data_IF_559479541507
#
_entry.id   IF_559479541507
#
_cell.length_a   1.000
_cell.length_b   1.000
_cell.length_c   1.000
_cell.angle_alpha   90.00
_cell.angle_beta   90.00
_cell.angle_gamma   90.00
#
_symmetry.space_group_name_H-M   'P 1'
#
loop_
_entity.id
_entity.type
_entity.pdbx_description
1 polymer ?
#
# COMPACT_ATOMS: atom_id res chain seq x y z
N UNK A 1 -20.29 -25.22 -49.45
CA UNK A 1 -20.32 -24.79 -48.37
C UNK A 1 -19.84 -24.84 -46.67
N UNK A 2 -19.60 -26.19 -46.78
CA UNK A 2 -18.90 -26.87 -45.48
C UNK A 2 -17.50 -25.79 -44.97
N UNK A 3 -16.88 -25.06 -45.71
CA UNK A 3 -15.93 -24.60 -46.01
C UNK A 3 -15.72 -23.06 -44.94
N UNK A 4 -16.42 -22.53 -45.05
CA UNK A 4 -17.22 -21.04 -44.34
C UNK A 4 -17.41 -21.13 -43.41
N UNK A 5 -18.37 -22.71 -42.86
CA UNK A 5 -18.56 -22.96 -41.50
C UNK A 5 -17.54 -23.70 -40.18
N UNK A 6 -16.07 -23.95 -41.35
CA UNK A 6 -15.06 -24.31 -40.13
C UNK A 6 -14.48 -22.94 -40.17
N UNK A 7 -14.17 -22.07 -40.93
CA UNK A 7 -13.42 -20.65 -40.95
C UNK A 7 -13.84 -19.94 -39.88
N UNK A 8 -15.08 -19.82 -39.66
CA UNK A 8 -15.67 -18.88 -38.39
C UNK A 8 -15.52 -19.66 -37.32
N UNK A 9 -15.61 -21.07 -37.04
CA UNK A 9 -15.44 -21.93 -35.78
C UNK A 9 -14.02 -21.53 -35.51
N UNK A 10 -13.36 -21.57 -36.35
CA UNK A 10 -12.06 -21.55 -35.90
C UNK A 10 -11.48 -20.17 -35.40
N UNK A 11 -11.68 -18.84 -36.11
CA UNK A 11 -11.68 -17.38 -35.58
C UNK A 11 -12.54 -17.43 -34.17
N UNK A 12 -13.63 -18.40 -34.41
CA UNK A 12 -14.63 -17.97 -32.69
C UNK A 12 -13.26 -18.61 -31.53
N UNK A 13 -12.68 -19.70 -32.02
CA UNK A 13 -11.89 -20.59 -31.07
C UNK A 13 -10.75 -19.61 -30.95
N UNK A 14 -10.09 -18.64 -31.63
CA UNK A 14 -9.18 -18.15 -31.82
C UNK A 14 -9.19 -16.62 -30.77
N UNK A 15 -10.53 -16.58 -30.72
CA UNK A 15 -10.86 -15.39 -30.21
C UNK A 15 -11.42 -15.55 -28.44
N UNK A 16 -11.69 -16.24 -28.53
CA UNK A 16 -11.77 -16.85 -27.38
C UNK A 16 -10.74 -17.16 -26.12
N UNK A 17 -9.78 -18.00 -26.71
CA UNK A 17 -8.56 -18.33 -26.61
C UNK A 17 -7.83 -16.83 -26.69
N UNK A 18 -7.72 -16.33 -27.21
CA UNK A 18 -7.18 -14.93 -27.25
C UNK A 18 -7.64 -13.63 -25.30
N UNK A 19 -9.18 -13.95 -25.76
CA UNK A 19 -9.86 -13.54 -24.16
C UNK A 19 -9.54 -13.81 -23.15
N UNK A 20 -9.14 -15.59 -23.21
CA UNK A 20 -8.66 -15.47 -21.69
C UNK A 20 -7.08 -15.49 -21.35
N UNK A 21 -6.29 -15.49 -22.12
CA UNK A 21 -4.51 -15.19 -22.20
C UNK A 21 -4.99 -13.37 -21.47
N UNK A 22 -5.59 -12.38 -22.37
CA UNK A 22 -5.59 -11.02 -21.74
C UNK A 22 -6.40 -11.22 -20.50
N UNK A 23 -7.53 -11.83 -20.67
CA UNK A 23 -7.88 -11.90 -19.06
C UNK A 23 -7.02 -12.05 -18.12
N UNK A 24 -6.39 -13.51 -17.89
CA UNK A 24 -5.17 -13.63 -17.35
C UNK A 24 -3.86 -12.92 -16.81
N UNK A 25 -3.76 -12.39 -17.71
CA UNK A 25 -2.63 -11.38 -18.10
C UNK A 25 -2.75 -9.84 -16.74
N UNK A 26 -4.11 -9.58 -17.29
CA UNK A 26 -5.23 -8.59 -16.71
C UNK A 26 -4.67 -8.86 -15.17
N UNK A 27 -5.64 -10.02 -14.98
CA UNK A 27 -5.77 -10.56 -13.50
C UNK A 27 -4.27 -10.33 -12.27
N UNK A 28 -3.08 -10.82 -13.38
CA UNK A 28 -2.12 -11.18 -12.39
C UNK A 28 -1.21 -9.56 -12.28
N UNK A 29 -1.46 -8.89 -13.04
CA UNK A 29 -1.12 -7.13 -12.79
C UNK A 29 -2.06 -6.69 -11.90
N UNK A 30 -3.16 -6.86 -12.06
CA UNK A 30 -4.42 -6.42 -11.39
C UNK A 30 -4.15 -6.43 -9.54
N UNK A 31 -3.93 -7.87 -9.23
CA UNK A 31 -3.36 -8.53 -8.19
C UNK A 31 -2.26 -7.65 -7.68
N UNK A 32 -1.61 -7.66 -8.17
CA UNK A 32 0.15 -7.36 -7.99
C UNK A 32 -0.08 -5.71 -7.33
N UNK A 33 -0.99 -4.83 -8.37
CA UNK A 33 -1.37 -3.62 -8.24
C UNK A 33 -2.11 -3.37 -6.18
N UNK A 34 -3.19 -4.12 -6.49
CA UNK A 34 -3.63 -4.25 -5.50
C UNK A 34 -2.98 -4.17 -4.34
N UNK A 35 -2.34 -5.42 -4.34
CA UNK A 35 -1.57 -5.76 -3.24
C UNK A 35 -0.10 -4.32 -2.70
N UNK A 36 0.56 -3.59 -3.60
CA UNK A 36 1.09 -2.75 -3.80
C UNK A 36 0.55 -1.46 -2.66
N UNK A 37 -0.52 -1.32 -3.50
CA UNK A 37 -2.01 -0.33 -2.69
C UNK A 37 -2.07 -0.17 -1.84
N UNK A 38 -2.02 -1.41 -1.10
CA UNK A 38 -2.19 -2.19 0.43
C UNK A 38 -1.22 -1.83 0.59
N UNK A 39 -0.08 -1.95 0.81
CA UNK A 39 1.08 -2.27 1.33
C UNK A 39 1.94 -0.73 1.40
N UNK A 40 1.14 -0.03 0.42
CA UNK A 40 1.40 2.12 0.77
C UNK A 40 0.02 2.21 1.46
N UNK A 41 -0.62 1.50 1.59
CA UNK A 41 -2.09 2.09 2.35
C UNK A 41 -1.54 1.80 4.25
N UNK A 42 -1.03 0.33 4.14
CA UNK A 42 -0.16 0.12 5.77
C UNK A 42 0.82 0.66 6.24
N UNK A 43 1.60 1.37 4.90
CA UNK A 43 2.62 2.35 5.53
C UNK A 43 2.28 3.51 5.80
N UNK A 44 1.42 4.27 4.95
CA UNK A 44 0.64 5.46 5.37
C UNK A 44 0.24 5.32 6.76
N UNK A 45 -0.96 4.43 6.93
CA UNK A 45 -1.05 4.05 8.64
C UNK A 45 -0.07 3.82 9.70
N UNK A 46 0.97 3.18 9.26
CA UNK A 46 2.14 2.94 10.26
C UNK A 46 3.01 4.32 10.59
N UNK A 47 2.87 5.16 9.48
CA UNK A 47 3.95 6.60 9.30
C UNK A 47 2.82 7.98 10.22
N UNK A 48 1.53 7.27 10.01
CA UNK A 48 0.74 8.66 10.62
C UNK A 48 0.69 8.06 12.29
N UNK A 49 0.91 6.80 12.97
CA UNK A 49 0.64 6.03 13.75
C UNK A 49 2.36 7.01 14.70
N UNK A 50 3.25 6.44 14.20
CA UNK A 50 4.42 6.89 14.54
C UNK A 50 4.55 8.44 14.46
N UNK A 51 4.34 9.30 13.83
CA UNK A 51 3.76 10.55 13.96
C UNK A 51 3.41 10.82 15.39
N UNK A 52 2.07 10.65 15.30
CA UNK A 52 1.05 10.75 16.53
C UNK A 52 2.28 10.33 17.89
N UNK A 53 2.75 9.21 18.24
CA UNK A 53 3.57 8.95 19.22
C UNK A 53 4.59 10.27 19.33
N UNK A 54 4.67 10.56 18.46
CA UNK A 54 6.34 11.39 18.42
C UNK A 54 5.24 12.85 19.02
N UNK A 55 4.19 13.55 18.09
CA UNK A 55 3.94 14.52 18.60
C UNK A 55 3.41 14.41 20.13
N UNK A 56 2.85 13.47 20.85
CA UNK A 56 2.50 13.20 22.04
C UNK A 56 3.62 13.19 23.19
N UNK A 57 5.09 13.26 22.13
CA UNK A 57 6.29 13.25 23.17
C UNK A 57 6.54 12.46 23.44
N UNK A 58 6.23 10.87 23.54
CA UNK A 58 5.94 9.38 23.96
C UNK A 58 7.26 9.08 23.65
N UNK A 59 8.65 9.98 22.46
CA UNK A 59 9.63 8.92 22.70
C UNK A 59 9.91 8.45 21.04
N UNK A 60 11.01 7.89 20.89
CA UNK A 60 11.29 7.15 19.34
C UNK A 60 10.57 5.39 19.73
N UNK A 61 10.78 5.01 21.03
CA UNK A 61 10.73 3.80 20.72
C UNK A 61 8.91 3.61 21.15
N UNK A 62 8.23 4.16 21.82
CA UNK A 62 6.81 4.28 21.60
C UNK A 62 6.14 4.16 20.40
N UNK A 63 7.29 5.51 19.38
CA UNK A 63 6.70 5.80 17.84
C UNK A 63 7.26 4.77 16.93
N UNK A 64 8.18 3.67 17.29
CA UNK A 64 8.25 2.12 16.41
C UNK A 64 7.49 1.45 17.08
N UNK A 65 6.89 1.15 18.65
CA UNK A 65 5.72 0.82 18.57
C UNK A 65 4.49 0.59 17.80
N UNK A 66 4.25 1.97 17.88
CA UNK A 66 2.44 2.39 17.28
C UNK A 66 2.96 1.84 15.72
N UNK A 67 3.76 2.14 15.30
CA UNK A 67 3.92 2.10 13.22
C UNK A 67 4.04 0.51 13.52
N UNK A 68 4.57 -0.32 14.47
CA UNK A 68 4.70 -1.73 14.30
C UNK A 68 3.17 -2.37 14.65
N UNK A 69 2.73 -1.75 15.20
CA UNK A 69 1.22 -2.03 15.41
C UNK A 69 0.19 -2.48 14.38
N UNK A 70 -0.03 -0.69 13.92
CA UNK A 70 -0.84 -0.57 13.50
C UNK A 70 -0.15 -1.29 11.44
N UNK A 71 0.87 -1.31 11.56
CA UNK A 71 1.66 -2.30 10.98
C UNK A 71 0.86 -3.61 10.03
N UNK A 72 0.87 -4.07 10.97
CA UNK A 72 0.24 -5.26 11.66
C UNK A 72 -0.94 -5.95 11.73
N UNK A 73 -1.68 -4.46 12.07
CA UNK A 73 -3.19 -4.28 11.93
C UNK A 73 -3.83 -4.26 10.73
N UNK A 74 -2.97 -3.94 9.59
CA UNK A 74 -3.05 -3.61 8.37
C UNK A 74 -2.67 -5.15 7.55
N UNK A 75 -2.27 -6.13 8.61
CA UNK A 75 -1.66 -7.20 7.57
C UNK A 75 -0.40 -7.20 6.52
N UNK A 76 0.53 -6.09 7.62
CA UNK A 76 2.18 -5.52 6.86
C UNK A 76 2.81 -6.03 8.24
N UNK A 77 4.00 -6.29 7.58
CA UNK A 77 4.99 -6.11 8.86
C UNK A 77 6.23 -4.83 8.45
N UNK A 78 6.41 -4.13 9.34
CA UNK A 78 7.06 -3.06 9.77
C UNK A 78 8.83 -3.43 9.39
N UNK A 79 9.33 -3.17 8.59
CA UNK A 79 10.69 -3.61 8.25
C UNK A 79 11.47 -2.56 8.87
N UNK A 80 11.47 -1.07 9.05
CA UNK A 80 11.68 -0.24 9.58
C UNK A 80 11.13 1.29 9.46
N UNK A 81 11.48 1.93 11.00
CA UNK A 81 11.14 2.85 11.81
C UNK A 81 12.27 4.30 11.84
N UNK A 82 12.43 5.01 10.49
CA UNK A 82 13.06 6.29 11.01
C UNK A 82 12.32 7.51 11.84
N UNK A 83 12.01 7.56 13.09
CA UNK A 83 11.16 8.07 13.75
C UNK A 83 11.68 8.89 15.14
N UNK A 84 12.14 9.99 14.30
CA UNK A 84 13.04 11.46 15.03
C UNK A 84 12.53 12.69 14.97
N UNK A 85 12.20 13.32 15.89
CA UNK A 85 11.83 14.73 16.08
C UNK A 85 9.99 14.62 16.10
N UNK A 86 9.76 15.26 14.93
CA UNK A 86 8.55 15.17 14.66
C UNK A 86 8.12 14.21 13.25
N UNK A 87 8.91 13.46 12.53
CA UNK A 87 8.74 12.85 11.56
C UNK A 87 8.91 11.55 11.37
N UNK A 88 7.97 10.74 11.13
CA UNK A 88 8.42 9.09 10.84
C UNK A 88 8.28 8.70 9.70
N UNK A 89 9.00 7.76 9.11
CA UNK A 89 9.62 7.76 7.82
C UNK A 89 9.66 5.97 7.85
N UNK A 90 8.70 5.29 7.71
CA UNK A 90 8.16 3.98 7.93
C UNK A 90 8.82 2.94 6.50
N UNK A 91 8.92 1.99 6.58
CA UNK A 91 9.37 0.94 5.35
C UNK A 91 8.08 -0.33 5.78
N UNK A 92 7.01 -0.68 5.19
CA UNK A 92 6.28 -2.02 5.32
C UNK A 92 6.66 -2.89 3.91
N UNK A 93 6.62 -4.16 4.96
CA UNK A 93 6.63 -5.44 3.43
C UNK A 93 5.18 -6.01 3.78
N UNK A 94 4.58 -6.07 2.83
CA UNK A 94 3.06 -7.36 2.35
C UNK A 94 3.31 -8.34 1.31
N UNK A 95 3.77 -9.63 1.96
CA UNK A 95 4.03 -10.38 0.51
C UNK A 95 5.35 -10.04 -0.06
N UNK A 96 5.34 -9.38 -1.30
CA UNK A 96 6.22 -9.03 -2.72
C UNK A 96 6.36 -7.45 -2.52
N UNK A 97 5.14 -7.01 -1.65
CA UNK A 97 4.68 -5.80 -2.16
C UNK A 97 5.68 -4.66 -0.52
N UNK A 98 6.54 -3.67 -1.23
CA UNK A 98 6.92 -3.06 0.14
C UNK A 98 6.64 -1.73 -0.16
N UNK A 99 5.45 -1.01 0.83
CA UNK A 99 5.10 0.48 0.90
C UNK A 99 6.32 1.28 2.13
N UNK A 100 6.43 1.99 1.75
CA UNK A 100 6.95 3.50 2.05
C UNK A 100 6.57 4.26 2.42
N UNK A 101 6.34 5.02 3.49
CA UNK A 101 5.52 6.81 4.19
C UNK A 101 6.21 7.76 4.70
N UNK A 102 5.89 8.58 4.98
CA UNK A 102 6.59 9.52 5.95
C UNK A 102 5.76 10.36 6.05
N UNK A 103 5.36 10.21 7.73
CA UNK A 103 4.64 11.29 8.16
C UNK A 103 4.69 12.55 8.81
N UNK A 104 4.53 13.85 8.79
CA UNK A 104 5.47 14.65 10.00
C UNK A 104 3.96 15.17 10.71
N UNK A 105 4.15 15.44 12.22
CA UNK A 105 3.92 16.05 12.97
C UNK A 105 3.75 17.43 13.16
N UNK A 106 2.58 17.55 12.27
CA UNK A 106 1.77 19.56 12.48
C UNK A 106 1.90 19.50 14.18
N UNK A 107 3.11 19.90 14.77
CA UNK A 107 2.48 21.01 16.51
C UNK A 107 1.60 22.25 15.81
N UNK A 108 0.05 22.02 15.87
CA UNK A 108 -0.94 22.78 15.43
C UNK A 108 -0.13 23.68 16.42
N UNK A 109 0.56 25.20 16.53
CA UNK A 109 0.93 26.06 17.41
C UNK A 109 -0.77 26.75 17.36
N UNK A 110 -1.44 26.59 18.21
CA UNK A 110 -2.71 27.14 18.10
C UNK A 110 -2.33 28.90 18.13
N UNK A 111 -2.98 29.85 17.62
CA UNK A 111 -2.37 30.98 17.32
C UNK A 111 -3.28 31.82 18.60
N UNK A 112 -2.30 32.22 19.35
CA UNK A 112 -2.21 32.96 20.43
C UNK A 112 -3.37 33.76 20.78
N UNK A 113 -4.30 33.93 20.96
CA UNK A 113 -5.45 34.79 21.01
C UNK A 113 -4.91 36.54 21.12
N UNK A 114 -4.18 37.18 19.79
CA UNK A 114 -4.03 38.32 20.52
C UNK A 114 -3.97 39.23 21.91
N UNK A 115 -3.38 40.15 21.89
CA UNK A 115 -4.17 40.71 22.98
C UNK A 115 -5.18 42.04 22.52
#
# INVERSE_FOLDING_TARGET
MTRERGSVSLLALAAVGLAVVLCTGIARVGGAAVLQARADAAADAAALAGADALALGNGHDAAVRAARVTASDNDARLVSCTCTGHVAEVLVRMGRAHGRARAEAEISREPRPGP
#
